data_IF_621087548321
#
_entry.id   IF_621087548321
#
_cell.length_a   1.000
_cell.length_b   1.000
_cell.length_c   1.000
_cell.angle_alpha   90.00
_cell.angle_beta   90.00
_cell.angle_gamma   90.00
#
_symmetry.space_group_name_H-M   'P 1'
#
loop_
_entity.id
_entity.type
_entity.pdbx_description
1 polymer ?
#
# COMPACT_ATOMS: atom_id res chain seq x y z
N UNK A 1 -33.34 63.81 -31.59
CA UNK A 1 -34.50 63.07 -31.21
C UNK A 1 -34.80 61.56 -31.54
N UNK A 2 -34.53 60.83 -30.33
CA UNK A 2 -35.21 59.65 -30.45
C UNK A 2 -33.91 58.31 -30.92
N UNK A 3 -32.87 58.39 -29.64
CA UNK A 3 -32.39 56.61 -29.72
C UNK A 3 -32.99 56.11 -29.15
N UNK A 4 -33.55 54.64 -29.53
CA UNK A 4 -34.48 53.45 -28.95
C UNK A 4 -34.03 52.49 -29.19
N UNK A 5 -33.27 51.98 -27.66
CA UNK A 5 -33.52 49.91 -27.50
C UNK A 5 -33.02 49.44 -28.71
N UNK A 6 -32.07 48.49 -28.21
CA UNK A 6 -32.16 46.91 -27.57
C UNK A 6 -30.81 46.16 -27.00
N UNK A 7 -30.76 46.36 -26.12
CA UNK A 7 -29.59 45.67 -25.40
C UNK A 7 -29.73 44.05 -25.28
N UNK A 8 -29.73 43.10 -26.29
CA UNK A 8 -30.10 41.87 -26.06
C UNK A 8 -29.00 40.71 -25.90
N UNK A 9 -27.72 40.97 -25.08
CA UNK A 9 -27.13 39.79 -25.81
C UNK A 9 -26.18 39.58 -24.32
N UNK A 10 -26.56 39.31 -23.01
CA UNK A 10 -26.36 38.58 -22.03
C UNK A 10 -26.48 37.55 -21.31
N UNK A 11 -26.67 36.75 -21.71
CA UNK A 11 -27.18 35.14 -21.43
C UNK A 11 -26.23 34.40 -22.09
N UNK A 12 -25.55 33.32 -21.73
CA UNK A 12 -25.03 32.29 -22.02
C UNK A 12 -23.40 31.80 -21.66
N UNK A 13 -23.62 31.88 -20.34
CA UNK A 13 -22.02 31.31 -19.65
C UNK A 13 -22.27 30.82 -18.73
N UNK A 14 -23.01 29.76 -18.50
CA UNK A 14 -22.78 28.29 -17.64
C UNK A 14 -23.17 27.30 -17.93
N UNK A 15 -22.23 26.42 -18.80
CA UNK A 15 -22.24 24.57 -19.55
C UNK A 15 -21.12 24.25 -19.13
N UNK A 16 -20.48 24.68 -18.15
CA UNK A 16 -19.10 23.83 -17.54
C UNK A 16 -19.18 23.70 -15.98
N UNK A 17 -19.78 23.42 -15.23
CA UNK A 17 -19.74 23.68 -13.80
C UNK A 17 -19.20 21.87 -13.74
N UNK A 18 -18.00 21.61 -13.08
CA UNK A 18 -17.24 20.38 -13.18
C UNK A 18 -18.78 19.72 -12.00
N UNK A 19 -19.46 18.76 -12.05
CA UNK A 19 -20.10 17.48 -11.70
C UNK A 19 -19.25 17.21 -10.01
N UNK A 20 -19.37 18.03 -8.46
CA UNK A 20 -19.15 17.10 -7.86
C UNK A 20 -18.93 15.75 -7.83
N UNK A 21 -17.51 15.08 -7.72
CA UNK A 21 -17.28 13.63 -7.15
C UNK A 21 -18.04 13.09 -6.32
N UNK A 22 -19.80 12.84 -6.65
CA UNK A 22 -20.29 11.26 -5.75
C UNK A 22 -19.38 10.43 -6.32
N UNK A 23 -19.39 9.77 -4.81
CA UNK A 23 -18.72 8.30 -4.37
C UNK A 23 -18.91 7.73 -6.08
N UNK A 24 -17.98 7.30 -6.84
CA UNK A 24 -17.66 5.99 -7.89
C UNK A 24 -18.18 5.22 -7.41
N UNK A 25 -19.39 4.61 -7.75
CA UNK A 25 -20.25 3.15 -8.17
C UNK A 25 -19.28 2.31 -8.10
N UNK A 26 -18.75 1.44 -7.31
CA UNK A 26 -17.27 0.47 -8.53
C UNK A 26 -18.19 0.01 -9.31
N UNK A 27 -17.72 0.17 -10.72
CA UNK A 27 -18.27 -0.51 -11.96
C UNK A 27 -18.38 -1.90 -11.54
N UNK A 28 -19.74 -3.01 -11.74
CA UNK A 28 -20.01 -3.82 -11.86
C UNK A 28 -18.87 -4.63 -12.56
N UNK A 29 -17.63 -5.25 -12.79
CA UNK A 29 -17.28 -6.23 -13.50
C UNK A 29 -18.63 -6.64 -14.59
N UNK A 30 -18.29 -5.73 -15.83
CA UNK A 30 -18.90 -6.55 -16.92
C UNK A 30 -18.95 -7.83 -16.93
N UNK A 31 -19.55 -8.60 -16.57
CA UNK A 31 -19.62 -10.68 -16.25
C UNK A 31 -20.04 -10.33 -17.85
N UNK A 32 -19.49 -11.05 -18.31
CA UNK A 32 -19.84 -11.93 -19.92
C UNK A 32 -21.82 -12.00 -20.01
N UNK A 33 -21.92 -11.88 -20.94
CA UNK A 33 -23.61 -11.66 -21.07
C UNK A 33 -23.31 -13.42 -21.58
N UNK A 34 -24.27 -14.34 -20.50
CA UNK A 34 -24.45 -15.87 -20.57
C UNK A 34 -24.72 -16.02 -21.60
N UNK A 35 -23.92 -16.53 -23.06
CA UNK A 35 -24.46 -17.44 -24.06
C UNK A 35 -25.27 -18.35 -24.26
N UNK A 36 -24.75 -19.16 -23.43
CA UNK A 36 -25.16 -20.17 -23.22
C UNK A 36 -26.38 -20.93 -23.37
N UNK A 37 -27.50 -20.19 -23.29
CA UNK A 37 -28.83 -20.46 -23.56
C UNK A 37 -29.18 -20.48 -25.11
N UNK A 38 -28.37 -18.87 -25.71
CA UNK A 38 -28.54 -18.68 -27.20
C UNK A 38 -27.61 -19.82 -28.03
N UNK A 39 -26.84 -20.41 -27.29
CA UNK A 39 -25.91 -21.50 -28.29
C UNK A 39 -26.57 -22.81 -27.76
N UNK A 40 -27.91 -23.32 -27.02
CA UNK A 40 -28.17 -24.57 -26.38
C UNK A 40 -29.75 -24.11 -28.11
N UNK A 41 -29.90 -23.11 -27.70
CA UNK A 41 -31.29 -22.75 -28.87
C UNK A 41 -30.90 -22.98 -30.18
N UNK A 42 -29.97 -22.54 -30.87
CA UNK A 42 -29.43 -22.28 -31.95
C UNK A 42 -28.92 -24.13 -32.67
N UNK A 43 -28.04 -24.79 -31.04
CA UNK A 43 -27.81 -26.13 -31.28
C UNK A 43 -29.64 -27.09 -31.41
N UNK A 44 -30.03 -26.76 -30.68
CA UNK A 44 -31.52 -27.18 -30.79
C UNK A 44 -31.86 -27.30 -32.46
N UNK A 45 -32.23 -25.74 -32.91
CA UNK A 45 -32.86 -25.39 -34.33
C UNK A 45 -32.39 -26.06 -35.42
N UNK A 46 -30.74 -26.36 -35.40
CA UNK A 46 -30.25 -26.98 -36.43
C UNK A 46 -30.31 -28.51 -36.03
N UNK A 47 -30.51 -28.79 -35.11
CA UNK A 47 -30.57 -30.30 -35.62
C UNK A 47 -32.44 -30.76 -35.89
N UNK A 48 -33.37 -29.73 -35.16
CA UNK A 48 -34.73 -29.81 -35.90
C UNK A 48 -34.64 -29.54 -37.01
N UNK A 49 -34.23 -28.85 -37.55
CA UNK A 49 -34.84 -27.77 -39.18
C UNK A 49 -33.55 -28.08 -40.15
N UNK A 50 -32.32 -28.30 -39.66
CA UNK A 50 -31.49 -28.84 -40.24
C UNK A 50 -30.54 -27.27 -40.33
N UNK A 51 -28.86 -27.82 -40.18
CA UNK A 51 -27.94 -26.73 -39.73
C UNK A 51 -28.02 -25.33 -41.25
N UNK A 52 -28.54 -25.27 -41.93
CA UNK A 52 -28.54 -24.70 -43.50
C UNK A 52 -30.10 -23.77 -43.11
N UNK A 53 -31.33 -24.18 -42.38
CA UNK A 53 -32.13 -23.54 -42.07
C UNK A 53 -32.35 -22.37 -42.28
N UNK A 54 -33.34 -21.26 -42.20
CA UNK A 54 -33.22 -19.57 -42.17
C UNK A 54 -33.12 -19.85 -40.36
N UNK A 55 -34.40 -20.83 -39.39
CA UNK A 55 -34.58 -20.71 -38.42
C UNK A 55 -32.82 -20.81 -37.55
N UNK A 56 -32.55 -21.82 -38.35
CA UNK A 56 -30.70 -22.12 -37.58
C UNK A 56 -29.90 -20.61 -37.40
N UNK A 57 -29.99 -20.19 -38.99
CA UNK A 57 -29.09 -19.36 -39.64
C UNK A 57 -29.28 -17.81 -38.38
N UNK A 58 -30.74 -17.84 -38.10
CA UNK A 58 -31.06 -16.26 -37.15
C UNK A 58 -30.68 -16.75 -35.63
N UNK A 59 -30.85 -17.96 -35.35
CA UNK A 59 -30.34 -18.32 -34.43
C UNK A 59 -28.55 -18.16 -33.51
N UNK A 60 -27.89 -18.49 -34.95
CA UNK A 60 -26.00 -18.53 -35.09
C UNK A 60 -26.01 -16.97 -35.28
N UNK A 61 -26.81 -15.71 -36.07
CA UNK A 61 -26.62 -14.66 -36.38
C UNK A 61 -26.48 -13.94 -34.83
N UNK A 62 -27.64 -14.24 -33.83
CA UNK A 62 -27.87 -14.14 -32.36
C UNK A 62 -26.61 -14.22 -31.72
N UNK A 63 -26.22 -15.34 -31.61
CA UNK A 63 -24.93 -15.83 -30.74
C UNK A 63 -23.60 -15.40 -31.56
N UNK A 64 -23.49 -15.06 -32.76
CA UNK A 64 -22.49 -14.55 -33.33
C UNK A 64 -22.70 -12.81 -32.76
N UNK A 65 -23.84 -12.20 -32.55
CA UNK A 65 -23.96 -10.66 -32.01
C UNK A 65 -23.37 -10.74 -31.05
N UNK A 66 -23.91 -11.61 -30.01
CA UNK A 66 -24.03 -11.65 -28.38
C UNK A 66 -21.99 -11.90 -28.02
N UNK A 67 -21.98 -12.48 -29.04
CA UNK A 67 -19.84 -12.88 -28.82
C UNK A 67 -19.17 -11.84 -29.18
N UNK A 68 -19.88 -11.35 -30.34
CA UNK A 68 -18.94 -10.05 -31.12
C UNK A 68 -19.43 -9.11 -30.15
N UNK A 69 -20.23 -8.70 -29.41
CA UNK A 69 -20.45 -7.88 -28.22
C UNK A 69 -19.64 -8.17 -26.77
N UNK A 70 -18.49 -9.24 -26.97
CA UNK A 70 -18.07 -9.76 -25.62
C UNK A 70 -16.54 -8.70 -25.92
N UNK A 71 -16.14 -8.03 -25.00
CA UNK A 71 -15.28 -6.83 -24.51
C UNK A 71 -14.40 -7.55 -23.99
N UNK A 72 -14.57 -8.87 -23.10
CA UNK A 72 -13.93 -9.39 -22.08
C UNK A 72 -12.45 -9.34 -22.12
N UNK A 73 -12.21 -9.74 -23.58
CA UNK A 73 -10.82 -10.21 -23.95
C UNK A 73 -10.07 -8.75 -24.17
N UNK A 74 -10.22 -7.26 -24.09
CA UNK A 74 -10.04 -6.00 -24.05
C UNK A 74 -9.90 -6.07 -22.48
N UNK A 75 -10.19 -6.83 -21.21
CA UNK A 75 -10.60 -6.44 -20.29
C UNK A 75 -9.60 -7.61 -19.09
N UNK A 76 -9.01 -8.54 -20.23
CA UNK A 76 -7.84 -9.33 -19.80
C UNK A 76 -6.80 -8.67 -19.08
N UNK A 77 -7.10 -8.98 -17.87
CA UNK A 77 -5.52 -8.40 -17.34
C UNK A 77 -3.91 -8.56 -18.45
N UNK A 78 -3.46 -7.87 -18.23
CA UNK A 78 -1.94 -7.89 -19.18
C UNK A 78 -1.60 -9.49 -18.47
N UNK A 79 -1.25 -10.51 -19.53
CA UNK A 79 -1.18 -11.90 -19.04
C UNK A 79 -0.15 -11.42 -17.78
N UNK A 80 -0.24 -12.37 -16.18
CA UNK A 80 0.56 -12.31 -15.22
C UNK A 80 1.58 -12.69 -15.90
N UNK A 81 2.81 -12.74 -16.45
CA UNK A 81 3.90 -12.35 -17.17
C UNK A 81 4.60 -13.95 -16.39
N UNK A 82 4.78 -15.03 -16.93
CA UNK A 82 5.31 -16.31 -16.59
C UNK A 82 6.27 -15.90 -15.24
N UNK A 83 7.13 -15.10 -15.97
CA UNK A 83 8.31 -14.47 -15.00
C UNK A 83 7.40 -13.70 -13.73
N UNK A 84 6.20 -12.90 -13.51
CA UNK A 84 5.87 -12.46 -12.45
C UNK A 84 5.09 -13.58 -11.47
N UNK A 85 4.48 -14.84 -11.94
CA UNK A 85 4.49 -15.75 -11.06
C UNK A 85 5.36 -16.09 -10.14
N UNK A 86 6.72 -16.32 -11.57
CA UNK A 86 7.69 -17.06 -10.78
C UNK A 86 8.75 -16.33 -9.48
N UNK A 87 8.43 -14.69 -10.24
CA UNK A 87 9.06 -13.83 -8.83
C UNK A 87 8.00 -13.56 -7.73
N UNK A 88 6.75 -13.81 -7.79
CA UNK A 88 6.19 -13.87 -6.30
C UNK A 88 6.00 -15.12 -6.06
N UNK A 89 6.14 -16.35 -6.60
CA UNK A 89 6.18 -17.46 -5.91
C UNK A 89 8.03 -17.73 -5.32
N UNK A 90 9.04 -17.36 -5.96
CA UNK A 90 10.54 -16.84 -5.36
C UNK A 90 10.30 -15.81 -3.91
N UNK A 91 9.46 -15.12 -3.87
CA UNK A 91 9.69 -14.18 -2.70
C UNK A 91 9.16 -15.01 -1.94
N UNK A 92 8.07 -15.77 -1.91
CA UNK A 92 6.93 -16.13 -0.96
C UNK A 92 8.10 -17.27 -0.53
N UNK A 93 8.50 -18.26 -0.81
CA UNK A 93 9.60 -18.58 -0.36
C UNK A 93 10.66 -18.55 0.16
N UNK A 94 11.09 -17.10 -0.49
CA UNK A 94 12.09 -16.30 0.49
C UNK A 94 11.51 -16.10 1.99
N UNK A 95 10.41 -15.63 1.92
CA UNK A 95 9.68 -14.90 3.33
C UNK A 95 9.30 -16.17 4.01
N UNK A 96 9.00 -17.40 3.74
CA UNK A 96 9.16 -18.87 4.14
C UNK A 96 10.15 -18.75 5.12
N UNK A 97 11.14 -18.61 4.38
CA UNK A 97 12.80 -19.05 5.00
C UNK A 97 12.93 -17.92 6.26
N UNK A 98 12.91 -17.11 5.89
CA UNK A 98 13.18 -15.62 6.73
C UNK A 98 12.49 -15.73 8.11
N UNK A 99 10.99 -16.61 8.24
CA UNK A 99 9.99 -16.58 9.09
C UNK A 99 10.52 -17.43 9.92
N UNK A 100 11.51 -18.87 9.19
CA UNK A 100 12.22 -20.04 9.93
C UNK A 100 12.75 -19.60 10.60
N UNK A 101 14.35 -18.89 10.00
CA UNK A 101 14.87 -18.02 10.85
C UNK A 101 15.01 -17.16 12.03
N UNK A 102 14.11 -16.35 11.70
CA UNK A 102 13.43 -15.50 13.00
C UNK A 102 12.95 -16.26 13.78
N UNK A 103 12.16 -17.49 13.95
CA UNK A 103 11.48 -18.18 14.54
C UNK A 103 12.47 -18.99 15.19
N UNK A 104 13.79 -19.58 14.84
CA UNK A 104 14.50 -19.92 15.15
C UNK A 104 15.93 -18.94 16.51
N UNK A 105 15.84 -17.70 15.87
CA UNK A 105 16.35 -16.81 16.16
C UNK A 105 15.81 -16.41 17.80
N UNK A 106 14.41 -16.26 17.88
CA UNK A 106 13.67 -16.23 18.84
C UNK A 106 13.94 -16.91 19.97
N UNK A 107 13.76 -18.13 19.59
CA UNK A 107 14.32 -19.54 20.48
C UNK A 107 15.58 -19.36 21.26
N UNK A 108 16.74 -18.99 20.07
CA UNK A 108 17.88 -18.61 21.16
C UNK A 108 17.96 -17.48 21.54
N UNK A 109 17.21 -16.47 21.29
CA UNK A 109 17.30 -15.61 22.42
C UNK A 109 16.43 -15.44 23.94
N UNK A 110 15.53 -16.40 23.82
CA UNK A 110 14.47 -17.09 25.18
C UNK A 110 15.18 -18.12 25.67
N UNK A 111 16.17 -19.00 25.39
CA UNK A 111 17.10 -19.67 25.63
C UNK A 111 18.46 -18.93 26.56
N UNK A 112 18.70 -17.70 25.69
CA UNK A 112 19.78 -16.57 26.31
C UNK A 112 19.20 -16.26 27.57
N UNK A 113 18.10 -15.79 27.28
CA UNK A 113 17.32 -15.19 28.67
C UNK A 113 17.22 -15.78 29.77
N UNK A 114 17.40 -16.84 29.59
CA UNK A 114 17.13 -18.43 30.53
C UNK A 114 18.76 -18.11 31.21
N UNK A 115 19.99 -18.34 30.77
CA UNK A 115 20.91 -18.33 31.00
C UNK A 115 21.27 -16.84 31.78
N UNK A 116 21.52 -16.99 32.63
CA UNK A 116 21.70 -16.07 33.99
C UNK A 116 23.16 -15.62 33.77
N UNK A 117 23.90 -15.34 32.46
CA UNK A 117 24.69 -14.78 32.81
C UNK A 117 24.98 -13.69 33.80
N UNK A 118 26.34 -14.05 34.60
CA UNK A 118 26.28 -12.93 35.87
C UNK A 118 26.74 -11.79 35.42
N UNK A 119 26.33 -10.58 35.34
CA UNK A 119 26.63 -9.77 34.52
C UNK A 119 28.32 -9.37 34.82
N UNK A 120 29.29 -9.03 33.97
CA UNK A 120 30.52 -8.24 33.99
C UNK A 120 29.96 -7.18 34.49
N UNK A 121 30.38 -6.66 35.49
CA UNK A 121 30.62 -5.73 36.31
C UNK A 121 31.09 -4.86 35.40
N UNK A 122 30.96 -4.30 34.19
CA UNK A 122 31.14 -3.07 33.29
C UNK A 122 31.60 -1.54 34.16
N UNK A 123 32.47 -2.07 34.98
CA UNK A 123 33.03 -0.60 35.77
C UNK A 123 33.74 0.28 33.97
N UNK A 124 32.89 0.70 33.27
CA UNK A 124 34.07 1.62 32.11
C UNK A 124 32.75 2.90 31.97
N UNK A 125 33.39 4.02 32.62
CA UNK A 125 33.00 4.92 32.55
C UNK A 125 31.98 5.25 31.06
N UNK A 126 30.77 5.20 31.00
CA UNK A 126 29.81 6.29 30.14
C UNK A 126 30.14 7.02 29.59
N UNK A 127 30.69 7.34 28.56
CA UNK A 127 30.56 8.99 27.80
C UNK A 127 29.45 9.69 28.09
N UNK A 128 29.56 10.32 28.77
CA UNK A 128 28.38 11.83 29.21
C UNK A 128 27.19 11.93 28.50
N UNK A 129 26.48 10.53 28.74
CA UNK A 129 24.49 10.87 28.40
C UNK A 129 23.79 12.15 28.87
N UNK A 130 24.28 12.93 30.00
CA UNK A 130 23.89 14.03 30.54
C UNK A 130 23.94 15.32 29.33
N UNK A 131 24.53 15.86 28.46
CA UNK A 131 24.56 16.56 27.62
C UNK A 131 23.20 16.46 26.77
N UNK A 132 23.41 15.02 26.33
CA UNK A 132 22.05 14.32 25.12
C UNK A 132 21.08 14.74 25.69
N UNK A 133 20.62 14.48 26.97
CA UNK A 133 19.93 14.10 27.55
C UNK A 133 18.85 15.38 28.35
N UNK A 134 19.68 16.78 28.35
CA UNK A 134 19.38 18.32 28.50
C UNK A 134 18.99 18.95 27.41
N UNK A 135 19.98 18.84 25.97
CA UNK A 135 19.71 18.71 24.45
C UNK A 135 18.19 18.07 24.52
N UNK A 136 17.52 17.03 24.38
CA UNK A 136 16.10 16.27 24.34
C UNK A 136 15.45 17.19 24.61
N UNK A 137 15.41 17.16 26.19
CA UNK A 137 14.70 18.31 26.94
C UNK A 137 14.46 19.39 26.81
N UNK A 138 15.53 20.31 26.58
CA UNK A 138 15.11 21.48 25.99
C UNK A 138 14.35 21.56 24.77
N UNK A 139 14.78 20.57 23.72
CA UNK A 139 14.60 20.90 22.37
C UNK A 139 12.48 20.12 22.43
N UNK A 140 12.44 19.36 23.13
CA UNK A 140 10.73 18.96 23.64
C UNK A 140 9.71 20.75 24.55
N UNK A 141 10.81 20.82 25.19
CA UNK A 141 10.20 22.24 25.65
C UNK A 141 9.96 23.24 25.04
N UNK A 142 10.84 23.58 23.93
CA UNK A 142 11.14 24.50 23.06
C UNK A 142 9.68 24.33 22.14
N UNK A 143 9.59 22.73 21.52
CA UNK A 143 8.33 22.40 20.99
C UNK A 143 7.33 22.54 21.65
N UNK A 144 7.39 21.83 22.91
CA UNK A 144 5.65 22.15 23.53
C UNK A 144 5.61 23.78 24.13
N UNK A 145 6.17 25.05 24.47
CA UNK A 145 5.97 26.11 24.70
C UNK A 145 6.02 26.99 23.40
N UNK A 146 6.37 26.85 21.86
CA UNK A 146 6.66 28.02 20.54
C UNK A 146 6.28 27.18 19.88
N UNK A 147 5.84 25.78 19.67
CA UNK A 147 5.13 25.12 18.59
C UNK A 147 6.59 24.47 17.83
N UNK A 148 6.43 23.28 16.88
CA UNK A 148 7.19 22.64 16.06
C UNK A 148 8.11 23.48 15.44
N UNK A 149 7.11 24.52 13.99
CA UNK A 149 7.17 25.18 13.48
C UNK A 149 8.19 26.63 13.84
N UNK A 150 8.09 27.04 15.20
CA UNK A 150 8.67 27.68 15.88
C UNK A 150 10.27 27.71 15.40
N UNK A 151 11.19 28.68 15.50
CA UNK A 151 12.57 29.22 15.20
C UNK A 151 13.02 28.37 16.46
N UNK A 152 12.58 28.98 17.65
CA UNK A 152 13.56 28.52 19.11
C UNK A 152 13.22 26.63 18.71
N UNK A 153 12.07 26.07 18.31
CA UNK A 153 11.85 25.11 18.36
C UNK A 153 12.85 24.07 17.81
N UNK A 154 13.25 24.50 16.24
CA UNK A 154 14.50 24.11 15.22
C UNK A 154 15.66 24.46 16.17
N UNK A 155 16.10 25.94 16.32
CA UNK A 155 17.50 25.82 17.23
C UNK A 155 17.42 24.95 18.24
N UNK A 156 16.11 24.45 18.76
CA UNK A 156 17.00 23.37 20.11
C UNK A 156 17.29 22.55 19.26
N UNK A 157 16.53 21.72 18.33
CA UNK A 157 16.28 20.43 17.57
C UNK A 157 18.13 20.65 16.93
N UNK A 158 18.37 21.64 16.48
CA UNK A 158 20.02 22.16 15.65
C UNK A 158 21.03 21.29 16.93
N UNK A 159 20.77 21.83 18.14
CA UNK A 159 21.68 21.59 19.34
C UNK A 159 21.49 19.56 19.60
N UNK A 160 20.27 19.20 19.68
CA UNK A 160 20.96 18.23 19.64
C UNK A 160 21.21 17.18 18.81
N UNK A 161 21.34 17.86 17.66
CA UNK A 161 22.12 17.41 16.32
C UNK A 161 23.93 17.30 16.75
N UNK A 162 24.20 19.01 16.98
CA UNK A 162 25.47 19.03 17.19
C UNK A 162 25.57 18.36 18.45
N UNK A 163 25.35 18.20 20.05
CA UNK A 163 25.60 17.08 20.42
C UNK A 163 25.65 15.66 20.11
N UNK A 164 24.98 14.97 19.37
CA UNK A 164 25.06 14.04 18.35
C UNK A 164 26.18 13.64 17.84
N UNK A 165 26.67 14.95 17.37
CA UNK A 165 27.60 14.72 16.30
C UNK A 165 28.75 15.04 17.05
N UNK A 166 28.96 15.88 17.72
CA UNK A 166 30.27 15.49 19.08
C UNK A 166 30.40 14.77 19.61
N UNK A 167 29.60 13.90 20.12
CA UNK A 167 29.58 12.55 20.35
C UNK A 167 30.25 10.89 19.54
N UNK A 168 29.17 11.34 18.40
CA UNK A 168 29.91 10.27 17.47
C UNK A 168 31.41 10.73 16.53
N UNK A 169 32.15 11.48 16.90
CA UNK A 169 33.61 11.54 16.58
C UNK A 169 34.63 10.76 17.65
N UNK A 170 33.97 10.50 19.44
CA UNK A 170 34.49 9.78 20.08
C UNK A 170 34.29 8.18 20.03
N UNK A 171 33.57 7.85 18.96
CA UNK A 171 33.08 6.25 19.44
C UNK A 171 33.71 5.53 17.90
N UNK A 172 34.63 5.66 17.43
CA UNK A 172 35.50 4.82 16.28
C UNK A 172 35.53 3.41 17.41
N UNK A 173 34.58 2.63 17.36
CA UNK A 173 34.32 1.00 18.01
C UNK A 173 33.55 0.72 19.56
N UNK A 174 32.38 0.76 19.07
CA UNK A 174 31.76 -0.19 19.95
C UNK A 174 30.59 -1.03 18.37
N UNK A 175 29.73 -2.08 18.71
CA UNK A 175 29.29 -2.67 17.56
C UNK A 175 27.76 -2.28 17.14
N UNK A 176 28.14 -2.31 15.67
CA UNK A 176 26.41 -1.96 15.28
C UNK A 176 25.12 -3.17 15.61
N UNK A 177 25.06 -4.13 16.78
CA UNK A 177 24.31 -4.19 17.16
C UNK A 177 22.90 -3.90 18.25
N UNK A 178 23.04 -2.69 18.71
CA UNK A 178 22.44 -1.91 19.12
C UNK A 178 21.07 -0.96 18.50
N UNK A 179 21.68 -0.54 16.97
CA UNK A 179 20.62 0.49 16.40
C UNK A 179 19.84 -0.53 15.91
N UNK A 180 20.13 -1.40 15.64
CA UNK A 180 19.25 -2.38 14.79
C UNK A 180 18.13 -2.63 15.89
N UNK A 181 17.93 -3.08 16.99
CA UNK A 181 17.40 -3.26 17.96
C UNK A 181 16.01 -2.19 17.79
N UNK A 182 16.11 -1.49 18.00
CA UNK A 182 14.74 -0.09 17.85
C UNK A 182 14.47 0.13 16.59
N UNK A 183 14.91 -0.44 15.27
CA UNK A 183 13.64 -0.39 13.82
C UNK A 183 13.43 -2.13 14.40
N UNK A 184 14.39 -2.67 14.64
CA UNK A 184 13.79 -4.28 14.97
C UNK A 184 12.44 -4.15 16.15
N UNK A 185 12.02 -3.48 17.13
CA UNK A 185 11.02 -3.47 17.77
C UNK A 185 10.08 -2.63 17.73
N UNK A 186 9.96 -1.75 16.48
CA UNK A 186 9.09 -0.91 15.51
C UNK A 186 8.69 -1.64 14.56
N UNK A 187 9.40 -2.26 13.75
CA UNK A 187 8.77 -3.38 12.78
C UNK A 187 8.57 -4.39 13.34
N UNK A 188 8.42 -4.85 14.85
CA UNK A 188 7.67 -5.78 15.70
C UNK A 188 5.84 -5.23 15.95
N UNK A 189 6.40 -4.23 15.85
CA UNK A 189 4.64 -3.71 16.35
C UNK A 189 3.72 -3.63 15.30
N UNK A 190 4.51 -2.73 14.02
CA UNK A 190 3.88 -3.11 12.78
C UNK A 190 3.40 -4.17 12.21
N UNK A 191 3.94 -5.15 12.65
CA UNK A 191 3.91 -7.05 12.12
C UNK A 191 2.62 -7.30 13.06
N UNK A 192 2.99 -6.99 14.33
CA UNK A 192 1.46 -6.99 15.29
C UNK A 192 -0.09 -6.51 14.42
N UNK A 193 0.42 -5.47 14.14
CA UNK A 193 -0.97 -4.75 13.47
C UNK A 193 -1.63 -5.02 12.32
N UNK A 194 -0.55 -5.80 11.39
CA UNK A 194 -0.67 -6.14 10.40
C UNK A 194 -1.45 -7.50 10.34
N UNK A 195 -0.94 -8.45 11.54
CA UNK A 195 -1.37 -9.71 11.65
C UNK A 195 -2.77 -9.63 12.09
N UNK A 196 -3.14 -8.40 13.39
CA UNK A 196 -4.25 -8.29 13.85
C UNK A 196 -5.54 -8.06 12.83
N UNK A 197 -4.91 -7.16 11.86
CA UNK A 197 -5.68 -6.97 10.52
C UNK A 197 -6.14 -7.97 9.71
N UNK A 198 -5.60 -8.80 9.57
CA UNK A 198 -5.85 -10.41 8.68
C UNK A 198 -6.43 -11.55 9.78
N UNK A 199 -6.55 -11.30 10.73
CA UNK A 199 -7.24 -12.38 11.72
C UNK A 199 -8.85 -11.47 11.93
N UNK A 200 -9.12 -10.35 11.56
CA UNK A 200 -10.10 -9.17 11.92
C UNK A 200 -10.84 -9.37 10.49
N UNK A 201 -10.68 -10.58 9.40
CA UNK A 201 -11.17 -10.55 8.52
C UNK A 201 -11.84 -12.01 8.32
#
# INVERSE_FOLDING_TARGET
MKFLTLALLASYTSAFAPVPLGKRAPTSHFSRADSSAAVEAALEASKKYGATSAEARVLWDIVEEMDASDNSAAYQAPVLDAEYEAKVKALSQMLSKTKAELDEVKQLADELKGVKLASPSVSASAPDDSAMKEALSAARDATKKFGMESVDAKLAWETVEEVAASTSYSAIRAPLDEECLIELIEGCEALEKFKAALDSR
#
